data_IF_676155783773
#
_entry.id   IF_676155783773
#
_cell.length_a   1.000
_cell.length_b   1.000
_cell.length_c   1.000
_cell.angle_alpha   90.00
_cell.angle_beta   90.00
_cell.angle_gamma   90.00
#
_symmetry.space_group_name_H-M   'P 1'
#
loop_
_entity.id
_entity.type
_entity.pdbx_description
1 polymer ?
#
# COMPACT_ATOMS: atom_id res chain seq x y z
N UNK A 1 -4.64 -12.42 -9.67
CA UNK A 1 -5.78 -11.07 -10.03
C UNK A 1 -4.77 -9.38 -9.92
N UNK A 2 -4.73 -9.36 -10.95
CA UNK A 2 -3.69 -7.82 -10.95
C UNK A 2 -4.89 -6.75 -10.18
N UNK A 3 -4.46 -6.20 -9.40
CA UNK A 3 -4.71 -4.58 -9.20
C UNK A 3 -4.91 -3.53 -10.16
N UNK A 4 -5.62 -3.55 -10.93
CA UNK A 4 -5.70 -3.14 -12.21
C UNK A 4 -6.02 -1.44 -11.65
N UNK A 5 -6.59 -1.16 -10.28
CA UNK A 5 -6.55 0.04 -9.86
C UNK A 5 -5.85 1.05 -8.91
N UNK A 6 -5.29 -0.46 -8.23
CA UNK A 6 -3.63 0.08 -7.44
C UNK A 6 -2.40 0.90 -8.38
N UNK A 7 -2.00 1.68 -7.77
CA UNK A 7 -0.43 2.44 -8.58
C UNK A 7 0.33 2.41 -7.32
N UNK A 8 1.51 1.75 -7.37
CA UNK A 8 2.86 2.06 -6.50
C UNK A 8 2.83 3.11 -6.34
N UNK A 9 2.76 4.01 -4.89
CA UNK A 9 3.25 4.96 -4.26
C UNK A 9 4.26 5.64 -4.25
N UNK A 10 4.94 4.10 -3.53
CA UNK A 10 6.94 4.20 -2.65
C UNK A 10 6.97 3.11 -2.63
N UNK A 11 8.10 2.41 -2.67
CA UNK A 11 8.63 1.38 -2.04
C UNK A 11 10.03 1.34 -1.29
N UNK A 12 9.80 0.70 -0.18
CA UNK A 12 11.32 0.76 0.93
C UNK A 12 11.63 -0.80 0.93
N UNK A 13 12.46 -1.16 0.69
CA UNK A 13 13.24 -2.50 0.91
C UNK A 13 12.03 -3.57 0.82
N UNK A 14 11.65 -4.44 1.42
CA UNK A 14 10.50 -5.23 1.82
C UNK A 14 8.93 -4.79 1.26
N UNK A 15 8.88 -2.99 1.72
CA UNK A 15 7.33 -2.86 1.65
C UNK A 15 7.46 -1.67 0.45
N UNK A 16 5.70 -1.93 0.32
CA UNK A 16 5.45 -1.08 -0.90
C UNK A 16 4.22 -0.39 -0.06
N UNK A 17 3.72 0.86 -0.64
CA UNK A 17 2.81 1.77 -0.42
C UNK A 17 2.03 1.51 -2.02
N UNK A 18 0.61 0.87 -1.75
CA UNK A 18 -0.30 1.59 -2.68
C UNK A 18 -1.41 2.78 -2.68
N UNK A 19 -1.49 3.12 -3.86
CA UNK A 19 -2.81 3.93 -3.99
C UNK A 19 -3.79 4.01 -4.99
N UNK A 20 -4.79 4.35 -4.60
CA UNK A 20 -5.75 4.39 -5.90
C UNK A 20 -7.13 5.57 -5.35
N UNK A 21 -7.61 6.01 -6.79
CA UNK A 21 -8.74 6.70 -6.62
C UNK A 21 -9.86 6.77 -6.84
N UNK A 22 -10.62 6.95 -5.83
CA UNK A 22 -11.93 6.24 -6.31
C UNK A 22 -13.58 7.36 -5.80
N UNK A 23 -13.90 7.08 -6.91
CA UNK A 23 -15.21 8.23 -7.03
C UNK A 23 -16.38 7.71 -5.66
N UNK A 24 -16.69 8.57 -4.94
CA UNK A 24 -17.71 8.30 -4.08
C UNK A 24 -19.14 8.68 -4.72
N UNK A 25 -19.85 8.11 -4.82
CA UNK A 25 -21.28 8.48 -4.99
C UNK A 25 -21.94 9.66 -4.88
N UNK A 26 -21.44 10.59 -4.24
CA UNK A 26 -21.19 11.94 -3.97
C UNK A 26 -20.58 13.19 -5.05
N UNK A 27 -20.11 12.74 -5.74
CA UNK A 27 -19.21 12.54 -6.51
C UNK A 27 -17.68 13.45 -6.06
N UNK A 28 -17.66 13.10 -4.52
CA UNK A 28 -16.15 12.99 -3.95
C UNK A 28 -14.79 12.23 -4.64
N UNK A 29 -13.88 12.31 -5.01
CA UNK A 29 -13.05 12.26 -5.03
C UNK A 29 -12.14 11.80 -3.62
N UNK A 30 -12.25 10.35 -3.47
CA UNK A 30 -11.06 9.79 -2.29
C UNK A 30 -10.15 8.78 -2.18
N UNK A 31 -9.06 9.19 -1.80
CA UNK A 31 -7.41 8.54 -1.93
C UNK A 31 -7.41 7.10 -1.07
N UNK A 32 -7.62 5.95 -1.26
CA UNK A 32 -7.07 5.20 -0.86
C UNK A 32 -5.97 4.90 -0.50
N UNK A 33 -4.67 3.92 0.75
CA UNK A 33 -3.73 3.67 0.61
C UNK A 33 -4.06 2.36 1.67
N UNK A 34 -3.01 1.45 1.07
CA UNK A 34 -2.90 0.27 1.00
C UNK A 34 -0.78 -0.21 1.47
N UNK A 35 -0.38 -0.89 2.28
CA UNK A 35 0.49 -1.06 2.49
C UNK A 35 0.98 -2.41 2.29
N UNK A 36 1.69 -3.23 1.56
CA UNK A 36 1.92 -4.48 1.27
C UNK A 36 3.51 -4.70 1.42
N UNK A 37 3.82 -5.97 2.25
CA UNK A 37 4.81 -6.10 2.82
C UNK A 37 5.55 -7.59 2.06
N UNK A 38 6.46 -7.94 1.90
CA UNK A 38 7.31 -9.01 0.70
C UNK A 38 8.32 -9.40 1.53
N UNK A 39 8.30 -10.78 1.44
CA UNK A 39 9.59 -11.65 1.97
C UNK A 39 10.20 -12.02 1.00
N UNK A 40 11.72 -12.40 0.75
CA UNK A 40 12.52 -12.68 -0.16
C UNK A 40 12.86 -14.12 0.67
N UNK A 41 12.44 -15.05 -0.01
CA UNK A 41 12.75 -16.71 0.30
C UNK A 41 13.42 -17.27 -1.25
N UNK A 42 14.27 -18.23 -1.21
CA UNK A 42 15.40 -18.38 -2.06
C UNK A 42 15.50 -17.55 -3.26
N UNK A 43 15.56 -16.30 -2.76
CA UNK A 43 15.31 -14.91 -4.15
C UNK A 43 14.45 -14.81 -4.82
N UNK A 44 13.30 -15.33 -4.48
CA UNK A 44 12.05 -14.84 -4.87
C UNK A 44 11.23 -13.92 -3.89
N UNK A 45 10.95 -13.11 -4.35
CA UNK A 45 9.91 -11.64 -3.75
C UNK A 45 8.41 -12.34 -3.29
N UNK A 46 7.71 -12.77 -2.51
CA UNK A 46 6.80 -13.06 -2.50
C UNK A 46 5.77 -12.67 -1.20
N UNK A 47 4.58 -11.86 -1.87
CA UNK A 47 4.17 -10.92 -0.82
C UNK A 47 3.72 -11.65 0.07
N UNK A 48 3.80 -11.07 1.69
CA UNK A 48 3.31 -11.44 2.89
C UNK A 48 1.52 -11.14 2.98
N UNK A 49 0.53 -12.45 3.05
CA UNK A 49 -0.69 -11.96 3.06
C UNK A 49 -1.11 -11.18 3.46
N UNK A 50 -0.41 -10.67 5.12
CA UNK A 50 -0.86 -8.86 5.39
C UNK A 50 -0.95 -7.87 4.16
N UNK A 51 -2.13 -7.36 4.11
CA UNK A 51 -2.32 -6.12 3.78
C UNK A 51 -2.73 -5.17 4.81
N UNK A 52 -2.16 -4.47 4.76
CA UNK A 52 -2.65 -3.20 5.57
C UNK A 52 -3.10 -1.82 4.81
N UNK A 53 -4.57 -1.41 5.47
CA UNK A 53 -5.06 -0.26 4.78
C UNK A 53 -5.33 1.12 5.56
N UNK A 54 -5.22 2.17 4.95
CA UNK A 54 -4.69 3.26 5.58
C UNK A 54 -5.62 4.64 4.75
N UNK A 55 -6.60 5.50 5.48
CA UNK A 55 -7.21 6.52 5.14
C UNK A 55 -6.58 7.87 4.61
N UNK A 56 -5.01 8.02 5.42
CA UNK A 56 -4.39 9.31 5.13
C UNK A 56 -2.82 8.78 4.28
N UNK A 57 -2.09 9.42 3.50
CA UNK A 57 -0.84 9.12 3.16
C UNK A 57 -0.06 8.74 4.26
N UNK A 58 0.27 9.70 5.19
CA UNK A 58 0.84 10.15 6.14
C UNK A 58 1.29 8.56 7.33
N UNK A 59 -0.08 8.00 7.29
CA UNK A 59 -0.01 7.38 8.15
C UNK A 59 0.81 5.87 7.44
N UNK A 60 0.35 5.78 5.76
CA UNK A 60 0.99 4.84 5.45
C UNK A 60 2.29 4.88 5.33
N UNK A 61 2.49 5.90 4.99
CA UNK A 61 4.44 6.39 4.44
C UNK A 61 4.87 6.53 6.16
N UNK A 62 4.57 6.36 7.32
CA UNK A 62 4.91 6.17 9.18
C UNK A 62 5.13 4.40 8.92
N UNK A 63 4.13 3.72 7.90
CA UNK A 63 4.27 2.55 7.93
C UNK A 63 5.34 1.95 7.42
N UNK A 64 5.66 2.54 6.32
CA UNK A 64 6.52 2.02 5.03
C UNK A 64 7.68 3.01 5.75
N UNK A 65 8.03 3.81 6.48
CA UNK A 65 9.40 4.47 6.85
C UNK A 65 10.06 2.99 8.65
N UNK A 66 8.78 2.35 8.85
CA UNK A 66 9.23 1.48 10.16
C UNK A 66 9.26 2.07 11.55
N UNK A 67 8.80 3.53 11.29
CA UNK A 67 8.08 4.63 12.05
C UNK A 67 6.20 3.95 12.61
N UNK A 68 7.06 2.38 13.09
CA UNK A 68 5.74 1.56 14.39
C UNK A 68 5.82 2.46 14.84
N UNK A 69 4.44 3.19 15.74
CA UNK A 69 4.23 4.07 16.78
C UNK A 69 4.09 3.57 17.85
#
# INVERSE_FOLDING_TARGET
>A
MQSRDWTILERQGAREIWQRQIEAQDGTTVTQYRGEEFTEIDGERRKVDETRHFDKQTEAMAWLNGQTG
#
